data_IF_840966785934
#
_entry.id   IF_840966785934
#
_cell.length_a   1.000
_cell.length_b   1.000
_cell.length_c   1.000
_cell.angle_alpha   90.00
_cell.angle_beta   90.00
_cell.angle_gamma   90.00
#
_symmetry.space_group_name_H-M   'P 1'
#
loop_
_entity.id
_entity.type
_entity.pdbx_description
1 polymer ?
#
# COMPACT_ATOMS: atom_id res chain seq x y z
N UNK A 1 54.01 34.24 38.93
CA UNK A 1 54.99 33.16 38.76
C UNK A 1 54.48 32.43 38.32
N UNK A 2 54.70 31.93 36.74
CA UNK A 2 55.68 31.36 35.89
C UNK A 2 54.79 30.20 35.83
N UNK A 3 54.65 30.41 34.44
CA UNK A 3 54.85 29.32 32.99
C UNK A 3 54.66 28.35 32.80
N UNK A 4 54.15 27.14 31.84
CA UNK A 4 54.28 27.45 30.20
C UNK A 4 53.56 26.40 28.96
N UNK A 5 53.06 26.96 28.79
CA UNK A 5 52.57 25.90 27.85
C UNK A 5 53.63 25.63 27.12
N UNK A 6 54.09 23.91 26.18
CA UNK A 6 53.76 24.34 25.17
C UNK A 6 53.11 23.42 24.02
N UNK A 7 52.38 23.57 22.76
CA UNK A 7 52.91 22.98 21.79
C UNK A 7 52.15 21.91 21.29
N UNK A 8 51.41 22.17 20.29
CA UNK A 8 50.80 20.64 19.45
C UNK A 8 51.91 19.84 18.44
N UNK A 9 51.47 19.19 17.58
CA UNK A 9 51.46 18.94 16.39
C UNK A 9 50.42 18.46 15.75
N UNK A 10 50.30 18.56 14.31
CA UNK A 10 49.58 18.32 13.22
C UNK A 10 50.09 17.08 13.12
N UNK A 11 48.96 16.36 12.43
CA UNK A 11 48.81 15.39 11.57
C UNK A 11 47.77 15.33 10.44
N UNK A 12 48.10 15.35 9.00
CA UNK A 12 46.91 15.14 8.07
C UNK A 12 46.07 14.16 7.64
N UNK A 13 45.31 14.41 7.10
CA UNK A 13 44.44 12.97 6.96
C UNK A 13 44.30 12.95 5.32
N UNK A 14 44.58 12.13 4.59
CA UNK A 14 44.26 11.45 3.64
C UNK A 14 42.89 11.61 3.18
N UNK A 15 42.80 12.55 2.17
CA UNK A 15 41.45 12.62 1.32
C UNK A 15 41.27 10.78 0.43
N UNK A 16 39.85 10.52 0.98
CA UNK A 16 39.82 9.16 -0.58
C UNK A 16 38.36 9.29 -1.41
N UNK A 17 39.52 9.41 -2.53
CA UNK A 17 38.66 9.80 -3.71
C UNK A 17 37.19 8.71 -3.85
N UNK A 18 36.31 9.63 -4.62
CA UNK A 18 34.99 8.81 -5.06
C UNK A 18 35.37 7.76 -6.52
N UNK A 19 34.81 6.84 -6.23
CA UNK A 19 35.22 5.58 -7.19
C UNK A 19 34.45 6.14 -8.92
N UNK A 20 34.75 6.35 -9.50
CA UNK A 20 34.42 7.02 -11.06
C UNK A 20 33.68 5.78 -11.85
N UNK A 21 32.56 6.44 -12.24
CA UNK A 21 31.97 5.33 -13.37
C UNK A 21 32.49 5.09 -14.70
N UNK A 22 33.29 4.33 -14.51
CA UNK A 22 33.50 3.32 -15.67
C UNK A 22 33.57 1.92 -15.13
N UNK A 23 33.30 0.75 -15.92
CA UNK A 23 33.38 -0.48 -16.03
C UNK A 23 31.88 -0.91 -16.30
N UNK A 24 31.40 -0.98 -17.16
CA UNK A 24 29.86 -1.70 -17.29
C UNK A 24 29.66 -1.98 -19.01
N UNK A 25 31.01 -2.70 -19.04
CA UNK A 25 30.86 -2.85 -20.89
C UNK A 25 32.07 -4.24 -21.82
N UNK A 26 32.46 -4.58 -20.14
CA UNK A 26 33.94 -5.70 -21.03
C UNK A 26 32.97 -7.00 -20.45
N UNK A 27 32.61 -7.37 -19.86
CA UNK A 27 31.93 -8.62 -19.89
C UNK A 27 31.07 -9.74 -21.12
N UNK A 28 31.54 -9.12 -21.97
CA UNK A 28 30.25 -9.47 -22.56
C UNK A 28 31.39 -10.34 -24.26
N UNK A 29 32.71 -10.46 -24.00
CA UNK A 29 33.43 -10.21 -25.01
C UNK A 29 34.48 -11.51 -24.55
N UNK A 30 34.72 -12.43 -23.33
CA UNK A 30 35.12 -13.69 -23.22
C UNK A 30 34.66 -14.77 -22.79
N UNK A 31 34.50 -15.64 -23.92
CA UNK A 31 33.80 -16.78 -24.21
C UNK A 31 33.54 -17.81 -23.39
N UNK A 32 32.99 -18.95 -22.81
CA UNK A 32 32.80 -20.19 -22.49
C UNK A 32 34.29 -20.84 -21.85
N UNK A 33 34.15 -21.10 -20.94
CA UNK A 33 34.58 -22.57 -20.74
C UNK A 33 33.92 -23.01 -19.59
N UNK A 34 33.67 -23.92 -19.08
CA UNK A 34 32.88 -24.84 -18.49
C UNK A 34 33.45 -25.24 -16.79
N UNK A 35 32.91 -25.08 -15.99
CA UNK A 35 32.97 -25.37 -14.51
C UNK A 35 31.48 -25.31 -13.70
N UNK A 36 31.25 -26.41 -13.02
CA UNK A 36 30.21 -26.73 -12.72
C UNK A 36 29.44 -26.28 -11.74
N UNK A 37 28.16 -25.56 -11.46
CA UNK A 37 28.03 -24.59 -10.63
C UNK A 37 27.49 -25.71 -9.50
N UNK A 38 27.85 -25.59 -7.87
CA UNK A 38 27.57 -25.60 -6.69
C UNK A 38 26.57 -24.94 -6.57
N UNK A 39 25.06 -25.76 -6.56
CA UNK A 39 24.10 -25.49 -5.71
C UNK A 39 24.10 -24.46 -4.51
N UNK A 40 24.08 -22.94 -4.99
CA UNK A 40 24.00 -22.13 -3.69
C UNK A 40 22.53 -21.79 -3.73
N UNK A 41 22.16 -22.10 -2.94
CA UNK A 41 20.34 -21.92 -2.18
C UNK A 41 20.48 -20.40 -2.76
N UNK A 42 19.68 -19.92 -3.48
CA UNK A 42 19.08 -18.78 -3.63
C UNK A 42 18.04 -18.32 -2.53
N UNK A 43 18.19 -16.81 -2.05
CA UNK A 43 17.70 -16.11 -0.75
C UNK A 43 16.03 -16.43 -1.10
N UNK A 44 15.47 -17.97 -0.97
CA UNK A 44 14.14 -16.83 -0.97
C UNK A 44 13.48 -16.32 -0.41
N UNK A 45 12.42 -14.65 -0.91
CA UNK A 45 11.92 -13.71 -0.43
C UNK A 45 11.18 -14.72 1.10
N UNK A 46 12.17 -14.01 2.69
CA UNK A 46 11.49 -14.41 3.88
C UNK A 46 9.90 -14.49 4.27
N UNK A 47 9.66 -16.07 4.24
CA UNK A 47 7.92 -15.69 4.43
C UNK A 47 8.32 -15.22 6.18
N UNK A 48 7.53 -14.13 6.14
CA UNK A 48 6.88 -14.66 8.16
C UNK A 48 6.39 -15.41 8.19
N UNK A 49 7.55 -15.89 9.23
CA UNK A 49 7.00 -17.38 9.85
C UNK A 49 6.78 -16.91 11.11
N UNK A 50 5.70 -17.88 11.84
CA UNK A 50 4.90 -18.11 13.00
C UNK A 50 5.69 -17.76 14.11
N UNK A 51 7.37 -16.99 13.74
CA UNK A 51 8.18 -17.15 14.48
C UNK A 51 8.31 -15.23 15.33
N UNK A 52 7.52 -14.49 14.54
CA UNK A 52 7.44 -13.12 14.54
C UNK A 52 6.03 -13.54 16.04
N UNK A 53 5.42 -14.06 15.65
CA UNK A 53 4.15 -13.58 16.78
C UNK A 53 4.90 -14.37 18.17
N UNK A 54 5.44 -15.25 17.79
CA UNK A 54 5.75 -15.94 19.05
C UNK A 54 7.05 -15.27 19.57
N UNK A 55 7.84 -14.26 19.16
CA UNK A 55 8.72 -12.90 19.39
C UNK A 55 7.95 -11.82 20.33
N UNK A 56 6.45 -11.30 19.44
CA UNK A 56 6.38 -10.73 19.75
C UNK A 56 5.14 -10.70 21.27
N UNK A 57 4.85 -12.13 21.54
CA UNK A 57 4.23 -12.44 22.20
C UNK A 57 5.26 -12.88 23.51
N UNK A 58 6.88 -12.98 23.12
CA UNK A 58 7.84 -12.92 24.47
C UNK A 58 7.66 -12.04 24.59
N UNK A 59 7.93 -10.83 24.17
CA UNK A 59 8.19 -9.59 24.43
C UNK A 59 6.94 -8.93 24.59
N UNK A 60 5.42 -9.41 24.60
CA UNK A 60 4.33 -8.72 26.10
C UNK A 60 4.48 -9.34 27.14
N UNK A 61 4.68 -10.49 26.99
CA UNK A 61 4.27 -11.60 28.12
C UNK A 61 5.77 -11.08 29.29
N UNK A 62 6.57 -10.57 28.74
CA UNK A 62 8.17 -10.54 29.90
C UNK A 62 8.32 -11.48 30.66
N UNK A 63 9.04 -12.43 30.43
CA UNK A 63 9.36 -13.69 31.50
C UNK A 63 8.92 -14.78 31.77
N UNK A 64 7.33 -14.62 32.04
CA UNK A 64 6.35 -15.52 32.92
C UNK A 64 5.16 -16.20 32.25
N UNK A 65 5.55 -16.20 30.78
CA UNK A 65 4.74 -17.04 29.99
C UNK A 65 5.22 -18.31 29.91
N UNK A 66 4.44 -19.37 31.09
CA UNK A 66 4.58 -20.61 31.24
C UNK A 66 3.77 -21.67 30.00
N UNK A 67 4.26 -22.51 29.16
CA UNK A 67 3.55 -23.57 28.20
C UNK A 67 2.35 -24.66 29.03
N UNK A 68 1.33 -24.49 29.26
CA UNK A 68 0.87 -25.13 30.33
C UNK A 68 -0.27 -26.14 28.59
N UNK A 69 -0.47 -27.22 29.78
CA UNK A 69 -1.69 -28.13 28.87
C UNK A 69 -2.97 -27.74 29.98
N UNK A 70 -4.00 -27.22 29.17
CA UNK A 70 -5.25 -26.89 30.33
C UNK A 70 -6.31 -27.71 29.40
N UNK A 71 -7.67 -28.43 29.60
CA UNK A 71 -8.85 -28.72 29.29
C UNK A 71 -8.96 -27.81 28.15
N UNK A 72 -9.71 -28.50 27.56
CA UNK A 72 -10.43 -28.09 26.03
C UNK A 72 -11.65 -27.01 26.31
N UNK A 73 -11.99 -27.74 27.28
CA UNK A 73 -13.67 -27.19 27.98
C UNK A 73 -14.15 -26.34 29.22
N UNK A 74 -12.44 -25.59 29.30
CA UNK A 74 -12.03 -24.47 29.87
C UNK A 74 -11.59 -23.14 28.94
N UNK A 75 -11.49 -23.45 28.13
CA UNK A 75 -11.61 -22.20 27.26
C UNK A 75 -12.77 -21.44 25.93
N UNK A 76 -13.23 -20.57 26.29
CA UNK A 76 -14.40 -20.05 25.87
C UNK A 76 -13.52 -18.53 25.25
N UNK A 77 -14.34 -18.98 23.60
CA UNK A 77 -14.02 -17.54 22.70
C UNK A 77 -13.74 -16.20 23.30
N UNK A 78 -12.83 -15.37 22.64
CA UNK A 78 -12.79 -14.07 23.59
C UNK A 78 -13.75 -12.97 22.75
N UNK A 79 -14.13 -11.78 23.50
CA UNK A 79 -15.22 -11.06 22.41
C UNK A 79 -14.59 -10.18 21.30
N UNK A 80 -13.48 -10.41 21.09
CA UNK A 80 -12.96 -10.09 20.45
C UNK A 80 -12.35 -10.89 18.61
N UNK A 81 -12.97 -11.69 18.72
CA UNK A 81 -13.01 -12.96 17.44
C UNK A 81 -13.77 -12.36 16.20
N UNK A 82 -13.23 -12.11 15.32
CA UNK A 82 -13.64 -11.49 14.51
C UNK A 82 -14.24 -12.52 13.09
N UNK A 83 -13.51 -13.60 13.46
CA UNK A 83 -14.07 -14.85 12.41
C UNK A 83 -15.10 -15.17 12.41
N UNK A 84 -16.14 -15.23 11.82
CA UNK A 84 -17.57 -16.02 12.19
C UNK A 84 -17.86 -17.11 11.25
N UNK A 85 -17.10 -17.04 9.97
CA UNK A 85 -16.73 -18.30 8.97
C UNK A 85 -15.73 -18.99 8.93
N UNK A 86 -15.78 -20.48 9.13
CA UNK A 86 -14.60 -21.34 9.10
C UNK A 86 -15.50 -22.61 7.56
N UNK A 87 -14.06 -22.60 7.03
CA UNK A 87 -13.93 -23.99 6.13
C UNK A 87 -14.22 -24.86 7.25
N UNK A 88 -15.14 -25.87 7.10
CA UNK A 88 -15.89 -27.34 7.38
C UNK A 88 -14.35 -28.09 6.93
N UNK A 89 -14.13 -27.74 5.90
CA UNK A 89 -12.78 -28.66 5.43
C UNK A 89 -11.64 -29.01 5.66
N UNK A 90 -11.06 -27.83 5.38
CA UNK A 90 -9.69 -27.51 6.12
C UNK A 90 -9.87 -27.35 7.33
N UNK A 91 -11.17 -27.08 8.34
CA UNK A 91 -11.29 -27.41 9.83
C UNK A 91 -10.80 -29.11 10.19
N UNK A 92 -11.13 -29.82 9.39
CA UNK A 92 -11.47 -31.53 9.52
C UNK A 92 -10.10 -31.74 9.02
N UNK A 93 -9.34 -31.49 7.93
CA UNK A 93 -8.05 -31.96 7.66
C UNK A 93 -7.27 -31.19 9.01
N UNK A 94 -7.45 -30.29 9.08
CA UNK A 94 -6.40 -29.72 10.66
C UNK A 94 -6.97 -30.58 12.00
N UNK A 95 -8.12 -31.24 12.21
CA UNK A 95 -8.75 -31.98 13.26
C UNK A 95 -7.85 -33.50 13.12
N UNK A 96 -8.10 -33.96 11.77
CA UNK A 96 -7.58 -35.64 11.36
C UNK A 96 -5.85 -34.86 11.96
N UNK A 97 -5.01 -34.56 11.89
CA UNK A 97 -3.56 -33.89 11.99
C UNK A 97 -3.35 -33.98 13.85
N UNK A 98 -4.28 -33.04 13.83
CA UNK A 98 -3.96 -32.52 15.63
C UNK A 98 -4.55 -34.18 16.42
N UNK A 99 -5.10 -35.04 15.45
CA UNK A 99 -5.49 -36.58 16.17
C UNK A 99 -4.39 -37.64 16.03
N UNK A 100 -3.47 -37.45 14.79
CA UNK A 100 -2.27 -38.01 14.60
C UNK A 100 -1.10 -37.50 15.73
N UNK A 101 -0.83 -36.41 15.62
CA UNK A 101 0.52 -35.65 16.07
C UNK A 101 0.61 -34.62 17.12
N UNK A 102 -0.97 -34.55 18.02
CA UNK A 102 -1.07 -33.94 18.75
C UNK A 102 -1.17 -33.01 18.32
N UNK A 103 -1.58 -31.39 19.27
CA UNK A 103 -1.24 -29.93 18.85
C UNK A 103 0.27 -29.38 18.86
N UNK A 104 0.97 -29.16 18.21
CA UNK A 104 2.51 -29.10 18.22
C UNK A 104 2.38 -27.48 18.68
N UNK A 105 1.84 -26.20 17.97
CA UNK A 105 1.77 -24.96 18.11
C UNK A 105 0.57 -24.69 19.16
N UNK A 106 0.62 -24.15 20.36
CA UNK A 106 0.07 -23.77 22.05
C UNK A 106 -0.29 -22.94 21.25
N UNK A 107 -1.99 -22.54 22.01
CA UNK A 107 -2.82 -21.68 21.38
C UNK A 107 -2.54 -20.40 23.08
N UNK A 108 -3.43 -19.12 22.61
CA UNK A 108 -2.84 -18.12 23.05
C UNK A 108 -3.90 -17.87 23.98
N UNK A 109 -3.85 -17.75 25.23
CA UNK A 109 -5.03 -17.56 26.14
C UNK A 109 -4.57 -16.63 27.72
N UNK A 110 -6.07 -16.05 27.96
CA UNK A 110 -6.09 -15.46 29.10
C UNK A 110 -6.96 -15.52 30.28
N UNK A 111 -6.34 -16.03 31.65
CA UNK A 111 -7.08 -16.07 32.78
C UNK A 111 -9.02 -15.46 32.63
N UNK A 112 -9.65 -16.40 32.59
CA UNK A 112 -10.91 -15.13 32.60
C UNK A 112 -11.50 -14.23 34.08
N UNK A 113 -11.52 -12.99 33.76
CA UNK A 113 -11.89 -11.94 35.22
C UNK A 113 -12.94 -12.87 36.08
N UNK A 114 -12.43 -12.58 37.05
CA UNK A 114 -13.88 -13.24 38.03
C UNK A 114 -14.01 -15.05 38.05
N UNK A 115 -13.53 -15.83 37.29
CA UNK A 115 -13.79 -17.06 37.05
C UNK A 115 -12.44 -17.78 37.12
N UNK A 116 -11.97 -18.53 38.51
CA UNK A 116 -11.16 -19.71 38.47
C UNK A 116 -10.76 -20.61 37.32
N UNK A 117 -10.03 -21.03 36.54
CA UNK A 117 -10.13 -22.32 35.63
C UNK A 117 -10.71 -22.28 34.80
N UNK A 118 -10.34 -20.85 34.52
CA UNK A 118 -11.59 -20.35 32.64
C UNK A 118 -10.97 -19.49 32.36
N UNK A 119 -10.47 -19.73 30.69
CA UNK A 119 -9.41 -19.12 29.51
C UNK A 119 -10.49 -18.95 28.76
N UNK A 120 -9.83 -17.34 28.39
CA UNK A 120 -10.39 -16.29 27.08
C UNK A 120 -9.10 -17.01 26.13
N UNK A 121 -10.01 -17.58 25.16
CA UNK A 121 -9.28 -17.49 23.90
C UNK A 121 -8.67 -16.32 23.03
N UNK A 122 -7.21 -16.04 22.46
CA UNK A 122 -6.67 -14.50 22.20
C UNK A 122 -6.16 -15.27 20.75
N UNK A 123 -5.72 -16.11 21.11
CA UNK A 123 -5.28 -16.73 19.17
C UNK A 123 -5.10 -18.25 19.33
N UNK A 124 -5.55 -18.58 17.68
CA UNK A 124 -5.07 -19.83 17.63
C UNK A 124 -6.75 -20.83 17.19
N UNK A 125 -7.31 -20.01 17.27
CA UNK A 125 -9.24 -20.52 16.79
C UNK A 125 -8.98 -21.51 16.38
N UNK A 126 -8.68 -21.69 14.97
CA UNK A 126 -8.59 -22.67 14.05
C UNK A 126 -8.01 -24.32 15.08
N UNK A 127 -6.94 -23.72 15.43
CA UNK A 127 -6.50 -25.59 16.45
C UNK A 127 -7.25 -25.03 17.71
N UNK A 128 -7.78 -24.25 18.59
CA UNK A 128 -8.70 -24.98 19.43
C UNK A 128 -10.21 -25.55 18.57
N UNK A 129 -10.74 -24.95 17.65
CA UNK A 129 -11.90 -26.15 17.29
C UNK A 129 -11.67 -27.06 16.66
N UNK A 130 -10.67 -27.26 15.92
CA UNK A 130 -9.70 -28.45 15.51
C UNK A 130 -9.77 -29.59 16.42
N UNK A 131 -9.17 -28.96 17.68
CA UNK A 131 -8.85 -29.98 18.81
C UNK A 131 -10.10 -30.12 19.44
N UNK A 132 -10.95 -29.62 19.25
CA UNK A 132 -12.29 -29.84 19.72
C UNK A 132 -12.81 -31.55 19.14
N UNK A 133 -13.05 -30.96 17.33
CA UNK A 133 -13.37 -32.09 16.51
C UNK A 133 -12.79 -33.67 17.00
N UNK A 134 -11.18 -32.75 17.03
CA UNK A 134 -10.01 -34.44 17.24
C UNK A 134 -10.60 -34.96 18.48
N UNK A 135 -11.61 -34.22 19.40
CA UNK A 135 -11.87 -34.94 20.76
C UNK A 135 -10.49 -34.90 21.95
N UNK A 136 -9.34 -34.01 21.76
CA UNK A 136 -8.80 -33.74 22.79
C UNK A 136 -9.47 -33.07 23.90
N UNK A 137 -8.65 -33.75 25.22
CA UNK A 137 -9.49 -33.75 26.44
C UNK A 137 -8.73 -32.05 26.81
N UNK A 138 -7.26 -32.29 26.58
CA UNK A 138 -6.16 -31.45 26.78
C UNK A 138 -5.50 -30.93 25.50
N UNK A 139 -5.00 -29.43 25.88
CA UNK A 139 -4.02 -29.05 24.60
C UNK A 139 -3.51 -28.31 25.73
N UNK A 140 -1.82 -27.83 24.86
CA UNK A 140 -1.16 -26.77 24.90
C UNK A 140 -1.53 -25.63 24.66
N UNK A 141 -1.45 -24.56 25.82
CA UNK A 141 -1.56 -23.33 26.09
C UNK A 141 -0.80 -22.50 26.24
N UNK A 142 -0.22 -21.41 25.84
CA UNK A 142 0.39 -20.20 26.51
C UNK A 142 -0.82 -19.42 27.80
N UNK A 143 -0.02 -18.98 28.52
CA UNK A 143 -1.48 -18.34 29.62
C UNK A 143 -0.38 -17.02 29.89
N UNK A 144 -0.96 -16.05 29.34
CA UNK A 144 -0.31 -14.32 29.36
C UNK A 144 -1.41 -14.10 30.29
N UNK A 145 -0.82 -12.84 31.08
CA UNK A 145 -1.25 -11.64 31.80
C UNK A 145 -1.57 -10.28 30.92
N UNK A 146 -2.83 -10.78 30.04
CA UNK A 146 -3.72 -9.13 29.80
C UNK A 146 -4.55 -8.69 29.89
N UNK A 147 -4.46 -7.55 29.90
CA UNK A 147 -6.14 -6.63 30.14
C UNK A 147 -7.00 -7.19 28.62
N UNK A 148 -8.44 -6.30 28.66
CA UNK A 148 -8.72 -6.95 27.81
C UNK A 148 -8.47 -5.73 26.52
N UNK A 149 -7.90 -4.74 27.00
CA UNK A 149 -7.35 -3.96 25.43
C UNK A 149 -6.34 -4.82 25.09
N UNK A 150 -5.29 -5.19 26.02
CA UNK A 150 -3.79 -6.04 25.16
C UNK A 150 -4.56 -7.04 24.58
N UNK A 151 -5.34 -8.21 25.01
CA UNK A 151 -5.82 -9.36 24.52
C UNK A 151 -6.65 -8.69 23.01
N UNK A 152 -7.43 -7.65 23.24
CA UNK A 152 -7.52 -7.36 21.67
C UNK A 152 -7.16 -7.05 20.76
N UNK A 153 -5.89 -6.33 21.23
CA UNK A 153 -4.58 -5.58 20.40
C UNK A 153 -4.35 -6.74 19.76
N UNK A 154 -3.66 -7.48 21.05
CA UNK A 154 -2.88 -8.99 19.76
C UNK A 154 -3.88 -9.54 19.03
N UNK A 155 -5.11 -10.05 19.07
CA UNK A 155 -6.11 -10.47 18.40
C UNK A 155 -6.27 -10.04 16.83
N UNK A 156 -6.52 -8.23 16.70
CA UNK A 156 -6.40 -7.74 15.76
C UNK A 156 -5.06 -7.74 15.47
N UNK A 157 -3.81 -7.70 15.12
CA UNK A 157 -2.49 -7.93 15.38
C UNK A 157 -2.56 -9.10 14.44
N UNK A 158 -2.69 -10.34 14.79
CA UNK A 158 -3.48 -11.59 14.51
C UNK A 158 -3.81 -11.87 13.40
N UNK A 159 -4.86 -11.11 13.87
CA UNK A 159 -6.20 -11.25 11.84
C UNK A 159 -5.46 -10.40 11.23
N UNK A 160 -4.43 -9.45 11.10
CA UNK A 160 -4.12 -8.32 10.05
C UNK A 160 -2.92 -9.09 9.49
N UNK A 161 -2.26 -10.05 10.18
CA UNK A 161 -1.29 -10.62 9.64
C UNK A 161 -1.84 -11.80 8.97
N UNK A 162 -2.91 -12.19 8.62
CA UNK A 162 -3.64 -13.58 7.69
C UNK A 162 -3.50 -12.92 6.23
N UNK A 163 -3.24 -13.94 5.65
CA UNK A 163 -2.75 -13.66 4.08
C UNK A 163 -4.43 -13.99 2.73
N UNK A 164 -5.08 -14.28 4.11
CA UNK A 164 -6.59 -14.39 3.10
C UNK A 164 -7.06 -13.26 3.11
N UNK A 165 -7.17 -12.37 3.76
CA UNK A 165 -7.41 -10.50 3.90
C UNK A 165 -7.75 -10.07 2.80
N UNK A 166 -9.20 -9.55 2.39
CA UNK A 166 -8.88 -8.63 0.95
C UNK A 166 -8.72 -7.24 1.26
N UNK A 167 -8.47 -6.20 0.68
CA UNK A 167 -7.62 -5.27 0.90
C UNK A 167 -8.77 -4.46 1.76
N UNK A 168 -9.77 -4.36 1.80
CA UNK A 168 -11.20 -3.80 2.24
C UNK A 168 -10.88 -4.34 3.93
N UNK A 169 -10.84 -5.71 4.23
CA UNK A 169 -10.92 -6.09 5.61
C UNK A 169 -9.64 -5.96 6.24
N UNK A 170 -8.33 -5.58 5.42
CA UNK A 170 -7.18 -5.39 5.85
C UNK A 170 -7.29 -3.76 6.35
N UNK A 171 -7.70 -2.60 5.52
CA UNK A 171 -8.54 -1.40 5.80
C UNK A 171 -8.94 -1.56 7.04
N UNK A 172 -10.26 -2.44 7.55
CA UNK A 172 -11.01 -2.21 8.55
C UNK A 172 -10.36 -2.60 9.85
N UNK A 173 -9.13 -3.63 9.29
CA UNK A 173 -8.70 -3.79 10.95
C UNK A 173 -7.69 -2.72 11.39
N UNK A 174 -6.77 -2.08 10.41
CA UNK A 174 -6.14 -1.30 10.79
C UNK A 174 -6.91 0.27 10.96
N UNK A 175 -8.03 0.78 10.48
CA UNK A 175 -9.05 1.11 11.22
C UNK A 175 -9.31 0.97 12.67
N UNK A 176 -9.65 0.02 13.16
CA UNK A 176 -10.29 -0.34 14.21
C UNK A 176 -8.66 -0.34 15.33
N UNK A 177 -7.72 -0.31 14.74
CA UNK A 177 -6.14 -0.67 15.69
C UNK A 177 -6.18 0.91 15.67
N UNK A 178 -5.98 1.64 15.09
CA UNK A 178 -5.97 3.23 15.31
C UNK A 178 -6.92 3.86 16.17
N UNK A 179 -8.07 3.27 16.10
CA UNK A 179 -9.18 3.72 16.79
C UNK A 179 -9.18 3.16 18.25
N UNK A 180 -8.91 2.07 18.25
CA UNK A 180 -9.18 1.15 19.79
C UNK A 180 -7.88 1.49 20.65
N UNK A 181 -6.77 1.67 19.99
CA UNK A 181 -5.99 1.27 20.78
C UNK A 181 -4.47 2.60 20.23
N UNK A 182 -5.67 3.80 20.14
CA UNK A 182 -4.77 5.38 19.57
C UNK A 182 -3.25 4.85 18.76
N UNK A 183 -3.16 4.14 18.08
CA UNK A 183 -1.83 4.30 17.18
C UNK A 183 -1.61 5.09 16.41
N UNK A 184 -0.99 6.07 16.08
CA UNK A 184 -0.35 6.48 14.85
C UNK A 184 -0.16 5.39 13.75
N UNK A 185 -0.47 6.00 12.48
CA UNK A 185 0.07 5.37 11.44
C UNK A 185 1.45 4.61 11.12
N UNK A 186 2.03 5.24 11.68
CA UNK A 186 3.81 5.16 11.86
C UNK A 186 4.19 4.21 12.83
N UNK A 187 3.54 3.75 14.31
CA UNK A 187 3.51 2.52 15.11
C UNK A 187 2.86 1.84 14.33
N UNK A 188 1.47 1.79 13.86
CA UNK A 188 0.84 0.29 13.31
C UNK A 188 1.70 -0.03 12.26
N UNK A 189 2.36 1.04 11.12
CA UNK A 189 3.39 0.33 10.40
C UNK A 189 4.60 -0.10 10.83
N UNK A 190 5.55 -0.11 11.69
CA UNK A 190 6.35 -0.76 12.22
C UNK A 190 6.04 -2.18 13.02
N UNK A 191 4.76 -2.26 13.56
CA UNK A 191 4.48 -3.10 14.31
C UNK A 191 3.86 -4.24 13.06
N UNK A 192 3.04 -3.86 12.31
CA UNK A 192 3.06 -4.81 10.90
C UNK A 192 4.01 -5.24 10.13
N UNK A 193 5.35 -4.85 9.91
CA UNK A 193 6.23 -4.39 9.21
C UNK A 193 5.72 -4.20 7.81
N UNK A 194 5.05 -3.03 7.47
CA UNK A 194 4.36 -2.32 6.27
C UNK A 194 4.77 -0.65 6.40
N UNK A 195 4.97 -0.07 4.88
CA UNK A 195 5.88 1.05 4.97
C UNK A 195 4.15 1.46 5.50
N UNK A 196 4.29 3.30 6.14
CA UNK A 196 3.23 4.09 6.30
C UNK A 196 2.26 4.51 5.08
N UNK A 197 3.36 3.81 3.66
CA UNK A 197 2.21 5.25 2.85
C UNK A 197 1.42 3.78 2.48
N UNK A 198 1.69 2.03 2.36
CA UNK A 198 0.68 1.30 2.05
C UNK A 198 -0.47 1.50 3.13
N UNK A 199 -0.47 1.50 4.32
CA UNK A 199 -0.84 1.84 5.75
C UNK A 199 -2.28 2.75 4.87
N UNK A 200 -1.67 4.07 4.70
CA UNK A 200 -2.31 5.14 4.52
C UNK A 200 -3.22 5.16 3.82
N UNK A 201 -3.00 4.33 2.26
CA UNK A 201 -3.72 3.92 0.75
C UNK A 201 -4.31 3.08 1.06
N UNK A 202 -4.41 1.94 1.85
CA UNK A 202 -5.38 1.01 1.95
C UNK A 202 -6.64 1.60 3.08
N UNK A 203 -6.23 2.78 4.01
CA UNK A 203 -7.56 3.36 5.15
C UNK A 203 -8.23 4.00 4.16
N UNK A 204 -7.00 4.66 3.24
CA UNK A 204 -8.65 5.90 1.98
C UNK A 204 -9.32 4.79 1.62
N UNK A 205 -9.38 4.12 1.05
CA UNK A 205 -10.29 3.00 0.30
C UNK A 205 -11.76 2.61 0.75
N UNK A 206 -11.66 2.85 2.18
CA UNK A 206 -12.79 3.18 3.64
C UNK A 206 -13.49 4.35 3.03
N UNK A 207 -13.01 5.40 2.14
CA UNK A 207 -14.00 6.56 1.98
C UNK A 207 -14.28 6.05 0.54
N UNK A 208 -14.84 5.12 -0.20
CA UNK A 208 -15.15 4.83 -1.25
C UNK A 208 -16.61 4.97 -0.61
N UNK A 209 -17.61 4.91 -1.32
CA UNK A 209 -18.74 4.33 -1.29
C UNK A 209 -18.87 2.28 -1.10
N UNK A 210 -19.60 1.81 -0.03
CA UNK A 210 -20.16 0.78 -0.20
C UNK A 210 -20.30 0.11 -0.74
N UNK A 211 -20.95 0.11 -1.98
CA UNK A 211 -20.88 -0.28 -3.53
C UNK A 211 -19.79 -0.79 -4.43
N UNK A 212 -18.55 0.51 -4.29
CA UNK A 212 -17.83 -0.04 -4.69
C UNK A 212 -16.73 -0.57 -3.63
N UNK A 213 -16.67 -0.66 -2.42
CA UNK A 213 -15.47 -1.53 -1.92
C UNK A 213 -16.26 -2.75 -1.60
N UNK A 214 -17.23 -3.05 -2.10
CA UNK A 214 -18.35 -4.58 -2.27
C UNK A 214 -17.42 -5.05 -3.54
N UNK A 215 -17.40 -4.35 -4.74
CA UNK A 215 -16.83 -4.41 -5.76
C UNK A 215 -15.39 -4.77 -5.66
N UNK A 216 -14.35 -4.47 -4.62
CA UNK A 216 -13.24 -4.13 -4.32
C UNK A 216 -12.88 -6.08 -3.83
N UNK A 217 -13.65 -6.18 -2.80
CA UNK A 217 -13.53 -7.07 -1.75
C UNK A 217 -13.97 -8.67 -2.78
N UNK A 218 -14.98 -8.29 -4.02
CA UNK A 218 -15.19 -9.36 -4.33
C UNK A 218 -14.15 -9.79 -5.85
N UNK A 219 -13.05 -8.71 -6.11
CA UNK A 219 -12.04 -9.02 -6.99
C UNK A 219 -12.20 -8.47 -8.19
N UNK A 220 -13.62 -8.01 -8.40
CA UNK A 220 -14.41 -7.24 -9.41
C UNK A 220 -13.48 -6.05 -9.64
N UNK A 221 -12.94 -5.36 -9.07
CA UNK A 221 -11.97 -4.03 -9.32
C UNK A 221 -10.71 -4.37 -8.30
N UNK A 222 -9.38 -3.82 -8.97
CA UNK A 222 -8.16 -3.81 -8.37
C UNK A 222 -8.25 -2.52 -7.85
N UNK A 223 -6.94 -2.43 -7.11
CA UNK A 223 -6.40 -1.27 -6.29
C UNK A 223 -5.98 -0.11 -7.21
N UNK A 224 -5.32 -0.72 -8.31
CA UNK A 224 -4.75 0.19 -9.07
C UNK A 224 -6.03 0.93 -10.21
N UNK A 225 -7.54 0.39 -10.12
CA UNK A 225 -8.41 0.80 -11.18
C UNK A 225 -9.50 1.89 -10.02
N UNK A 226 -9.39 1.69 -8.67
CA UNK A 226 -10.36 1.94 -7.76
C UNK A 226 -9.30 3.43 -6.92
N UNK A 227 -8.22 3.56 -6.99
CA UNK A 227 -7.06 4.48 -6.35
C UNK A 227 -7.53 6.19 -7.20
N UNK A 228 -7.83 6.15 -8.59
CA UNK A 228 -8.35 7.35 -8.69
C UNK A 228 -9.89 8.11 -8.47
N UNK A 229 -10.40 7.35 -7.80
CA UNK A 229 -11.66 7.80 -7.64
C UNK A 229 -11.94 7.83 -6.24
N UNK A 230 -10.83 7.65 -5.45
CA UNK A 230 -10.88 7.94 -4.06
C UNK A 230 -10.92 9.74 -4.19
N UNK A 231 -12.41 10.05 -3.52
CA UNK A 231 -12.77 11.53 -2.97
C UNK A 231 -13.36 11.60 -4.40
N UNK A 232 -13.52 11.27 -5.60
CA UNK A 232 -14.86 11.70 -6.39
C UNK A 232 -15.71 11.60 -5.70
N UNK A 233 -16.96 12.22 -6.37
CA UNK A 233 -18.53 12.34 -6.28
C UNK A 233 -19.09 11.40 -6.74
N UNK A 234 -18.75 11.06 -8.33
CA UNK A 234 -19.34 10.24 -8.76
C UNK A 234 -18.55 8.77 -9.06
N UNK A 235 -17.93 8.20 -7.85
CA UNK A 235 -17.03 7.19 -7.54
C UNK A 235 -17.88 5.86 -8.00
N UNK A 236 -18.76 5.93 -7.49
CA UNK A 236 -19.93 4.39 -7.86
C UNK A 236 -20.02 4.19 -9.24
N UNK A 237 -20.54 5.55 -10.22
CA UNK A 237 -21.14 5.81 -11.35
C UNK A 237 -19.54 5.28 -12.20
N UNK A 238 -18.30 5.62 -12.01
CA UNK A 238 -17.46 5.46 -12.61
C UNK A 238 -16.70 3.71 -12.11
N UNK A 239 -17.19 3.74 -11.33
CA UNK A 239 -17.16 1.99 -10.95
C UNK A 239 -17.71 1.26 -11.62
N UNK A 240 -18.71 1.52 -12.10
CA UNK A 240 -19.39 1.00 -13.22
C UNK A 240 -19.17 0.59 -14.53
N UNK A 241 -18.89 2.25 -14.45
CA UNK A 241 -18.14 1.95 -16.54
C UNK A 241 -16.69 1.51 -16.07
N UNK A 242 -15.76 1.45 -15.15
CA UNK A 242 -14.59 0.41 -15.22
C UNK A 242 -15.39 -0.63 -15.83
N UNK A 243 -16.36 -1.79 -14.82
CA UNK A 243 -16.71 -2.75 -15.42
C UNK A 243 -17.11 -2.82 -16.49
N UNK A 244 -18.15 -2.13 -17.05
CA UNK A 244 -18.79 -2.05 -18.01
C UNK A 244 -17.66 -2.62 -19.53
N UNK A 245 -16.97 -1.48 -19.69
CA UNK A 245 -15.26 -0.74 -20.40
C UNK A 245 -14.40 -1.36 -20.33
N UNK A 246 -13.81 -2.79 -19.02
CA UNK A 246 -13.00 -3.08 -18.68
C UNK A 246 -12.23 -2.58 -18.72
N UNK A 247 -12.13 -1.13 -18.38
CA UNK A 247 -11.05 0.30 -18.42
C UNK A 247 -9.42 -0.29 -17.74
N UNK A 248 -8.42 -0.27 -18.21
CA UNK A 248 -6.99 -0.61 -17.48
C UNK A 248 -6.79 0.72 -16.40
N UNK A 249 -6.06 0.64 -15.33
CA UNK A 249 -5.75 1.32 -14.53
C UNK A 249 -5.63 2.59 -14.79
N UNK A 250 -4.59 2.65 -15.94
CA UNK A 250 -4.46 3.71 -17.12
C UNK A 250 -5.43 4.28 -17.90
N UNK A 251 -5.90 3.97 -18.07
CA UNK A 251 -7.23 4.74 -18.81
C UNK A 251 -8.33 5.27 -18.04
N UNK A 252 -8.37 4.34 -17.02
CA UNK A 252 -9.14 5.24 -15.74
C UNK A 252 -8.10 6.51 -15.22
N UNK A 253 -7.00 6.53 -15.03
CA UNK A 253 -6.42 7.44 -14.40
C UNK A 253 -6.56 8.79 -15.78
N UNK A 254 -6.43 7.94 -16.87
CA UNK A 254 -6.53 9.24 -18.01
C UNK A 254 -8.11 9.76 -17.66
N UNK A 255 -8.73 9.34 -18.06
CA UNK A 255 -10.29 9.15 -17.82
C UNK A 255 -10.79 10.77 -17.06
N UNK A 256 -9.86 10.51 -15.58
CA UNK A 256 -10.30 11.19 -14.44
C UNK A 256 -9.75 12.01 -14.54
N UNK A 257 -8.38 12.41 -15.09
CA UNK A 257 -7.38 13.46 -15.65
C UNK A 257 -8.04 14.71 -16.78
N UNK A 258 -8.54 13.60 -17.65
CA UNK A 258 -9.61 14.26 -18.61
C UNK A 258 -10.86 15.03 -17.80
N UNK A 259 -11.72 14.26 -17.04
CA UNK A 259 -12.70 15.07 -16.32
C UNK A 259 -12.19 15.94 -15.43
N UNK A 260 -11.16 16.09 -14.94
CA UNK A 260 -10.82 17.60 -13.86
C UNK A 260 -9.83 18.49 -15.25
N UNK A 261 -9.74 18.26 -16.12
CA UNK A 261 -9.14 18.97 -17.30
C UNK A 261 -10.12 19.64 -17.80
N UNK A 262 -11.43 19.15 -18.42
CA UNK A 262 -12.71 19.40 -18.88
C UNK A 262 -13.29 20.50 -17.42
N UNK A 263 -13.82 19.47 -16.37
CA UNK A 263 -14.00 20.79 -15.06
C UNK A 263 -13.62 22.48 -14.88
N UNK A 264 -11.87 21.84 -14.94
CA UNK A 264 -11.14 23.17 -14.87
C UNK A 264 -11.10 24.08 -16.07
N UNK A 265 -11.45 23.56 -17.11
CA UNK A 265 -11.94 24.80 -18.41
C UNK A 265 -12.91 25.06 -18.37
N UNK A 266 -14.05 24.18 -17.62
CA UNK A 266 -15.42 24.74 -17.62
C UNK A 266 -15.23 26.13 -16.58
N UNK A 267 -14.51 26.17 -15.51
CA UNK A 267 -14.52 26.67 -14.32
C UNK A 267 -13.84 28.07 -14.95
N UNK A 268 -12.78 28.34 -16.15
CA UNK A 268 -11.82 29.10 -16.50
C UNK A 268 -12.17 29.82 -17.79
N UNK A 269 -13.50 29.45 -18.42
CA UNK A 269 -14.09 30.31 -18.99
C UNK A 269 -14.32 31.96 -18.72
N UNK A 270 -13.89 33.01 -18.12
CA UNK A 270 -13.95 34.51 -18.18
C UNK A 270 -14.88 33.90 -19.80
N UNK A 271 -16.11 34.36 -19.72
CA UNK A 271 -16.53 34.85 -21.39
C UNK A 271 -15.70 35.54 -22.18
N UNK A 272 -15.26 34.87 -23.12
CA UNK A 272 -14.01 35.37 -24.54
C UNK A 272 -15.07 36.26 -24.55
N UNK A 273 -14.09 37.89 -24.71
CA UNK A 273 -15.41 39.32 -25.25
C UNK A 273 -15.50 39.03 -26.69
N UNK A 274 -16.64 38.97 -26.94
CA UNK A 274 -16.65 39.14 -28.60
C UNK A 274 -16.02 39.66 -29.48
N UNK A 275 -14.88 40.41 -29.33
CA UNK A 275 -13.75 40.87 -30.05
C UNK A 275 -12.58 40.11 -29.61
N UNK A 276 -12.75 39.03 -28.58
CA UNK A 276 -11.00 38.60 -29.05
C UNK A 276 -11.62 37.13 -29.48
N UNK A 277 -13.01 36.64 -29.67
CA UNK A 277 -13.60 35.30 -30.34
C UNK A 277 -13.93 35.63 -32.46
N UNK A 278 -13.97 37.42 -32.17
CA UNK A 278 -14.21 37.89 -34.28
C UNK A 278 -12.24 38.11 -34.17
N UNK A 279 -11.05 38.15 -33.71
CA UNK A 279 -10.02 38.39 -33.58
C UNK A 279 -9.59 36.98 -33.91
N UNK A 280 -10.08 36.05 -33.21
CA UNK A 280 -9.46 34.19 -33.14
C UNK A 280 -10.23 34.09 -34.95
N UNK A 281 -11.30 34.16 -35.52
CA UNK A 281 -12.16 33.76 -36.26
C UNK A 281 -11.08 34.18 -37.53
N UNK A 282 -10.62 35.39 -37.43
CA UNK A 282 -10.30 36.58 -38.31
C UNK A 282 -8.71 35.80 -38.29
N UNK A 283 -8.40 35.32 -37.72
CA UNK A 283 -6.77 35.04 -37.67
C UNK A 283 -6.91 33.36 -38.28
N UNK A 284 -7.50 32.69 -37.79
CA UNK A 284 -8.06 31.71 -38.51
C UNK A 284 -8.07 31.36 -39.94
N UNK A 285 -8.86 32.53 -40.80
CA UNK A 285 -9.51 32.84 -41.66
C UNK A 285 -7.84 33.18 -42.71
N UNK A 286 -7.26 33.78 -42.21
CA UNK A 286 -5.71 33.85 -42.42
C UNK A 286 -5.10 33.15 -42.44
N UNK A 287 -4.37 32.58 -41.40
CA UNK A 287 -3.75 31.74 -41.15
C UNK A 287 -3.81 30.28 -41.62
N UNK A 288 -5.30 29.59 -41.80
CA UNK A 288 -5.63 28.40 -42.27
C UNK A 288 -5.28 27.55 -40.77
N UNK A 289 -4.89 27.93 -40.05
CA UNK A 289 -4.54 27.36 -38.37
C UNK A 289 -5.44 27.42 -37.29
N UNK A 290 -5.54 26.31 -36.76
CA UNK A 290 -6.30 26.51 -35.52
C UNK A 290 -5.49 27.80 -34.21
N UNK A 291 -6.22 28.39 -33.92
CA UNK A 291 -5.90 29.69 -32.85
C UNK A 291 -6.42 30.01 -31.81
N UNK A 292 -5.72 30.12 -30.71
CA UNK A 292 -6.69 30.02 -29.31
C UNK A 292 -5.79 31.48 -28.87
N UNK A 293 -6.58 32.45 -28.38
CA UNK A 293 -6.08 34.05 -27.89
C UNK A 293 -6.84 33.60 -26.94
N UNK A 294 -5.80 34.26 -25.81
CA UNK A 294 -6.14 34.41 -24.12
C UNK A 294 -5.63 36.07 -23.47
N UNK A 295 -6.78 36.38 -23.10
CA UNK A 295 -6.25 37.69 -22.44
C UNK A 295 -6.36 37.96 -21.66
N UNK A 296 -5.48 38.82 -20.58
CA UNK A 296 -5.78 38.97 -18.96
C UNK A 296 -5.92 40.47 -19.04
N UNK A 297 -7.13 41.28 -18.70
CA UNK A 297 -7.35 42.00 -18.47
C UNK A 297 -6.40 43.14 -17.67
N UNK A 298 -6.61 42.66 -16.47
CA UNK A 298 -5.95 43.10 -15.12
C UNK A 298 -4.47 43.21 -14.56
N UNK A 299 -3.86 42.02 -15.91
CA UNK A 299 -2.30 41.98 -16.03
C UNK A 299 -2.03 42.11 -17.59
N UNK A 300 -2.42 42.67 -17.81
CA UNK A 300 -2.29 43.39 -19.32
C UNK A 300 -1.39 42.11 -20.63
N UNK A 301 -1.33 40.76 -19.56
CA UNK A 301 -0.72 40.26 -20.65
C UNK A 301 -1.69 38.51 -21.73
N UNK A 302 -1.48 38.52 -23.28
CA UNK A 302 -2.14 37.78 -23.30
C UNK A 302 -1.13 36.34 -24.26
N UNK A 303 -1.99 35.47 -24.30
CA UNK A 303 -1.06 34.07 -24.70
C UNK A 303 -2.12 34.14 -26.04
N UNK A 304 -1.32 33.99 -27.02
CA UNK A 304 -1.61 33.27 -28.04
C UNK A 304 -0.87 32.00 -28.32
N UNK A 305 -1.63 30.86 -28.63
CA UNK A 305 -1.55 29.45 -29.24
C UNK A 305 -1.40 29.10 -30.32
N UNK A 306 -0.90 28.56 -31.09
CA UNK A 306 -1.08 27.75 -32.54
C UNK A 306 -0.84 26.32 -32.77
N UNK A 307 -2.21 25.86 -33.04
CA UNK A 307 -1.83 24.52 -33.21
C UNK A 307 -1.80 24.06 -34.78
N UNK A 308 -0.15 22.85 -34.85
CA UNK A 308 0.49 22.98 -36.44
C UNK A 308 0.26 21.34 -36.24
N UNK A 309 -0.31 20.73 -37.48
CA UNK A 309 -0.48 19.13 -37.82
C UNK A 309 0.64 18.88 -38.76
N UNK A 310 1.90 19.42 -39.23
CA UNK A 310 2.80 18.98 -39.94
C UNK A 310 4.30 20.49 -40.07
N UNK A 311 4.77 19.70 -40.46
CA UNK A 311 6.49 20.56 -40.20
C UNK A 311 6.52 21.66 -41.56
N UNK A 312 5.38 21.25 -42.53
CA UNK A 312 4.74 22.36 -43.78
C UNK A 312 4.75 23.62 -43.39
N UNK A 313 3.57 23.08 -42.06
CA UNK A 313 2.51 24.38 -41.64
C UNK A 313 3.54 25.12 -40.73
N UNK A 314 4.32 24.57 -39.75
CA UNK A 314 5.43 25.57 -39.48
C UNK A 314 6.23 26.40 -39.95
N UNK A 315 6.80 25.51 -40.83
CA UNK A 315 7.78 26.43 -42.32
C UNK A 315 6.77 27.73 -42.48
N UNK A 316 5.74 27.29 -42.75
CA UNK A 316 4.40 28.69 -43.62
C UNK A 316 4.20 29.47 -42.55
N UNK A 317 4.05 29.40 -41.11
CA UNK A 317 4.04 30.11 -40.15
C UNK A 317 5.52 30.97 -40.15
N UNK A 318 6.01 30.79 -40.07
CA UNK A 318 7.65 30.79 -39.68
C UNK A 318 7.99 31.58 -40.60
N UNK A 319 7.68 31.71 -42.00
CA UNK A 319 8.03 32.51 -43.53
C UNK A 319 7.22 33.47 -42.95
N UNK A 320 5.94 33.52 -43.10
CA UNK A 320 5.06 34.64 -43.15
C UNK A 320 5.36 35.59 -41.43
N UNK A 321 5.48 35.06 -40.30
CA UNK A 321 6.00 36.02 -39.38
C UNK A 321 7.44 36.35 -39.61
N UNK A 322 8.01 36.45 -40.97
CA UNK A 322 9.90 36.71 -41.28
C UNK A 322 10.84 36.20 -40.73
N UNK A 323 10.57 34.91 -40.30
CA UNK A 323 11.75 34.47 -38.97
C UNK A 323 12.44 33.07 -39.89
N UNK A 324 11.72 32.72 -41.52
CA UNK A 324 12.31 32.01 -42.31
C UNK A 324 13.69 32.08 -42.40
N UNK A 325 14.61 31.78 -41.94
CA UNK A 325 16.28 31.68 -42.20
C UNK A 325 16.60 31.76 -43.66
N UNK A 326 17.25 32.94 -44.35
CA UNK A 326 17.69 33.16 -45.57
C UNK A 326 18.80 32.81 -45.39
N UNK A 327 18.86 31.24 -45.27
CA UNK A 327 20.44 30.59 -45.51
C UNK A 327 20.32 29.92 -47.08
N UNK A 328 21.17 30.87 -48.23
CA UNK A 328 21.78 29.90 -49.24
C UNK A 328 22.69 29.20 -49.42
N UNK A 329 22.29 28.03 -50.06
CA UNK A 329 23.11 26.74 -49.92
C UNK A 329 24.78 27.35 -50.57
#
# INVERSE_FOLDING_TARGET
>A
MTKKSPAKPTSSAPQTAAPSRLGRGLSSLLGDDAIPAQNTPQPQPNKPSDTELSTMVAQATGNTSSVRTIPVEWINPGPWQPRRIFDAQALNELAVSIRQKGLIQPILVRETPDKKNRYQLIAGERRWRAAQIAKLHEIPAIIGIFDERDASEIALIENVQRRDLTSIEEAEAYQALISSHDYTQEELAEIIGKSRSHIANLMRLLNLPASVQELISAGSLTMGQVRPLIGHHDAAALAQLILTDNLSARDVEQLIKGMKSGAKAATKNPEKSSDIRALEDKAMQILGLSLSLSWDEAKERGKLSISMSSLEQLDDLMARLGLADDNPS
#
